data_IF_750994947741
#
_entry.id   IF_750994947741
#
_cell.length_a   1.000
_cell.length_b   1.000
_cell.length_c   1.000
_cell.angle_alpha   90.00
_cell.angle_beta   90.00
_cell.angle_gamma   90.00
#
_symmetry.space_group_name_H-M   'P 1'
#
loop_
_entity.id
_entity.type
_entity.pdbx_description
1 polymer ?
#
# COMPACT_ATOMS: atom_id res chain seq x y z
N UNK A 1 -6.32 -42.26 -29.90
CA UNK A 1 -7.16 -40.99 -29.46
C UNK A 1 -5.27 -40.50 -28.93
N UNK A 2 -4.79 -39.90 -29.92
CA UNK A 2 -3.46 -38.80 -29.31
C UNK A 2 -4.50 -37.32 -28.78
N UNK A 3 -3.76 -36.70 -27.51
CA UNK A 3 -4.12 -35.52 -27.02
C UNK A 3 -2.76 -35.18 -27.04
N UNK A 4 -3.09 -33.92 -27.77
CA UNK A 4 -1.95 -32.67 -28.03
C UNK A 4 -2.29 -31.67 -26.72
N UNK A 5 -1.90 -31.44 -25.59
CA UNK A 5 -1.51 -30.70 -24.58
C UNK A 5 -0.32 -29.85 -25.22
N UNK A 6 -0.24 -28.62 -25.86
CA UNK A 6 0.51 -27.52 -26.49
C UNK A 6 0.30 -27.20 -24.75
N UNK A 7 2.14 -26.93 -24.27
CA UNK A 7 2.16 -25.72 -23.23
C UNK A 7 1.26 -24.18 -23.69
N UNK A 8 0.16 -23.95 -22.68
CA UNK A 8 0.17 -22.46 -22.56
C UNK A 8 1.30 -21.60 -22.07
N UNK A 9 1.73 -21.13 -23.27
CA UNK A 9 2.78 -19.82 -22.95
C UNK A 9 2.36 -19.54 -21.75
N UNK A 10 3.17 -19.64 -20.16
CA UNK A 10 2.62 -18.91 -19.39
C UNK A 10 3.54 -17.55 -19.55
N UNK A 11 2.46 -16.07 -19.87
CA UNK A 11 2.61 -14.98 -19.82
C UNK A 11 3.67 -14.20 -19.03
N UNK A 12 5.32 -14.20 -18.80
CA UNK A 12 5.92 -13.96 -18.05
C UNK A 12 5.31 -12.48 -17.64
N UNK A 13 4.92 -12.07 -16.53
CA UNK A 13 4.73 -10.89 -16.01
C UNK A 13 5.77 -9.88 -16.32
N UNK A 14 5.57 -8.98 -16.85
CA UNK A 14 6.55 -7.91 -17.86
C UNK A 14 7.10 -7.40 -16.53
N UNK A 15 6.48 -7.16 -15.44
CA UNK A 15 6.43 -6.30 -14.14
C UNK A 15 6.56 -6.34 -13.01
N UNK A 16 7.06 -7.22 -11.64
CA UNK A 16 7.64 -7.55 -10.47
C UNK A 16 7.47 -6.25 -9.41
N UNK A 17 6.91 -5.62 -8.62
CA UNK A 17 6.71 -5.20 -7.44
C UNK A 17 6.96 -5.70 -6.30
N UNK A 18 8.26 -5.25 -5.90
CA UNK A 18 8.20 -5.44 -3.84
C UNK A 18 8.15 -4.36 -3.42
N UNK A 19 6.91 -5.11 -2.50
CA UNK A 19 6.28 -3.38 -1.44
C UNK A 19 7.45 -3.16 -0.59
N UNK A 20 7.52 -2.04 0.11
CA UNK A 20 8.30 -1.69 1.40
C UNK A 20 8.16 -2.49 2.05
N UNK A 21 9.47 -3.19 2.59
CA UNK A 21 9.40 -3.92 3.78
C UNK A 21 9.85 -3.04 5.04
N UNK A 22 8.99 -3.54 6.15
CA UNK A 22 9.48 -2.59 7.18
C UNK A 22 8.69 -1.39 7.87
N UNK A 23 7.59 -1.28 7.21
CA UNK A 23 6.43 -0.18 7.46
C UNK A 23 5.24 -0.77 9.10
N UNK A 24 6.04 -1.27 10.06
CA UNK A 24 5.52 -1.47 11.45
C UNK A 24 6.37 -0.72 12.49
N UNK A 25 5.50 -0.94 13.54
CA UNK A 25 5.99 -0.52 15.00
C UNK A 25 5.96 1.04 15.04
N UNK A 26 4.68 1.67 13.96
CA UNK A 26 4.57 2.89 14.01
C UNK A 26 4.66 3.66 15.22
N UNK A 27 4.74 4.34 16.68
CA UNK A 27 4.80 5.05 17.46
C UNK A 27 3.98 6.20 16.86
N UNK A 28 2.61 6.16 17.31
CA UNK A 28 1.53 7.62 16.87
C UNK A 28 1.84 8.41 18.40
N UNK A 29 1.98 9.97 17.96
CA UNK A 29 1.98 10.47 19.60
C UNK A 29 1.32 12.01 18.55
N UNK A 30 -0.21 11.86 19.51
CA UNK A 30 -0.88 13.03 18.78
C UNK A 30 -0.58 14.50 19.30
N UNK A 31 0.81 14.50 20.20
CA UNK A 31 1.70 15.97 20.45
C UNK A 31 2.91 16.20 19.73
N UNK A 32 2.67 15.31 18.54
CA UNK A 32 4.21 15.53 17.22
C UNK A 32 3.19 16.64 16.16
N UNK A 33 4.00 17.15 15.51
CA UNK A 33 3.37 17.60 14.15
C UNK A 33 2.98 16.91 13.11
N UNK A 34 1.62 16.82 12.91
CA UNK A 34 0.94 16.12 11.88
C UNK A 34 1.16 16.65 9.94
N UNK A 35 0.69 15.51 9.22
CA UNK A 35 0.65 14.11 9.46
C UNK A 35 2.17 13.67 10.33
N UNK A 36 2.03 12.24 11.05
CA UNK A 36 3.05 11.47 11.21
C UNK A 36 3.25 11.19 9.97
N UNK A 37 4.58 10.53 9.93
CA UNK A 37 5.37 9.84 8.78
C UNK A 37 6.30 9.00 8.63
N UNK A 38 6.37 7.88 7.72
CA UNK A 38 7.26 6.73 7.45
C UNK A 38 7.04 6.37 6.01
N UNK A 39 9.26 6.43 5.92
CA UNK A 39 9.02 6.20 4.64
C UNK A 39 9.52 4.63 4.34
N UNK A 40 8.98 4.21 3.29
CA UNK A 40 9.76 3.06 2.66
C UNK A 40 10.24 2.92 1.12
N UNK A 41 10.72 1.68 0.81
CA UNK A 41 11.51 2.07 -0.53
C UNK A 41 10.24 0.70 -1.40
N UNK A 42 9.72 0.86 -2.72
CA UNK A 42 9.06 -0.33 -3.73
C UNK A 42 10.40 -0.61 -4.10
N UNK A 43 10.41 -1.76 -4.60
CA UNK A 43 11.30 -1.91 -5.78
C UNK A 43 10.38 -2.61 -6.81
N UNK A 44 10.93 -2.04 -8.39
CA UNK A 44 10.30 -2.29 -9.16
C UNK A 44 11.36 -3.17 -10.09
N UNK A 45 10.90 -4.28 -11.10
CA UNK A 45 12.14 -4.91 -11.86
C UNK A 45 10.69 -4.99 -13.04
N UNK A 46 11.11 -4.76 -14.28
CA UNK A 46 10.59 -4.86 -15.55
C UNK A 46 11.31 -6.06 -15.71
N UNK A 47 10.93 -6.94 -17.06
CA UNK A 47 11.57 -7.86 -17.95
C UNK A 47 12.42 -7.18 -18.80
N UNK A 48 11.69 -6.14 -19.61
CA UNK A 48 12.28 -5.50 -20.64
C UNK A 48 12.96 -3.73 -20.06
N UNK A 49 13.99 -3.01 -19.74
CA UNK A 49 14.35 -2.61 -18.95
C UNK A 49 14.09 -0.90 -20.25
N UNK A 50 13.68 -0.84 -21.61
CA UNK A 50 13.24 -0.06 -21.72
C UNK A 50 11.24 0.14 -21.95
N UNK A 51 10.72 -0.84 -20.84
CA UNK A 51 9.60 -0.40 -20.68
C UNK A 51 8.99 0.62 -19.62
N UNK A 52 8.05 1.13 -20.26
CA UNK A 52 7.09 2.18 -19.45
C UNK A 52 6.74 1.49 -18.64
N UNK A 53 5.96 2.26 -17.05
CA UNK A 53 5.51 1.11 -16.25
C UNK A 53 4.23 2.48 -15.14
N UNK A 54 3.85 2.03 -14.30
CA UNK A 54 2.90 3.20 -13.31
C UNK A 54 2.63 2.01 -12.35
N UNK A 55 2.96 2.50 -11.00
CA UNK A 55 2.97 2.19 -10.05
C UNK A 55 1.60 2.82 -9.47
N UNK A 56 0.71 1.63 -8.64
CA UNK A 56 -0.59 2.39 -7.99
C UNK A 56 -0.56 1.61 -6.20
N UNK A 57 -1.54 2.38 -5.23
CA UNK A 57 -1.46 1.65 -4.50
C UNK A 57 -3.34 2.43 -3.71
N UNK A 58 -3.39 0.76 -3.56
CA UNK A 58 -4.74 1.38 -2.54
C UNK A 58 -5.12 0.03 -1.23
N UNK A 59 -5.92 0.57 -0.79
CA UNK A 59 -6.44 -0.42 0.39
C UNK A 59 -8.04 -1.19 -0.20
N UNK A 60 -7.31 -2.26 -0.39
CA UNK A 60 -8.11 -3.18 -1.01
C UNK A 60 -9.48 -4.21 0.40
N UNK A 61 -9.32 -3.53 1.56
CA UNK A 61 -10.08 -4.21 2.49
C UNK A 61 -11.40 -2.88 3.14
N UNK A 62 -12.05 -3.59 2.50
CA UNK A 62 -13.61 -2.67 2.88
C UNK A 62 -13.88 -2.50 4.38
N UNK A 63 -13.15 -2.95 4.95
CA UNK A 63 -13.31 -2.89 7.26
C UNK A 63 -12.37 -1.82 6.71
N UNK A 64 -11.35 -1.29 6.32
CA UNK A 64 -10.66 -0.81 6.54
C UNK A 64 -10.75 0.80 6.14
N UNK A 65 -11.00 0.58 4.58
CA UNK A 65 -11.57 1.49 3.93
C UNK A 65 -10.96 2.93 3.78
N UNK A 66 -9.42 2.71 3.63
CA UNK A 66 -8.60 4.30 3.71
C UNK A 66 -7.81 4.11 5.10
N UNK A 67 -8.77 3.40 6.40
CA UNK A 67 -8.65 3.99 7.54
C UNK A 67 -7.59 3.51 7.95
N UNK A 68 -7.07 3.47 8.95
CA UNK A 68 -6.25 2.42 9.88
C UNK A 68 -7.15 1.89 11.20
N UNK A 69 -7.11 1.01 11.36
CA UNK A 69 -8.24 0.45 11.49
C UNK A 69 -7.69 -0.79 13.54
N UNK A 70 -8.40 -0.17 14.08
CA UNK A 70 -8.31 -1.25 15.25
C UNK A 70 -7.98 -3.20 14.53
N UNK A 71 -7.47 -3.85 15.41
CA UNK A 71 -6.70 -4.61 14.96
C UNK A 71 -6.10 -5.47 16.48
N UNK A 72 -6.66 -7.03 16.71
CA UNK A 72 -6.60 -7.68 18.13
C UNK A 72 -5.28 -8.84 17.45
N UNK A 73 -4.72 -8.49 16.87
CA UNK A 73 -3.30 -9.51 16.31
C UNK A 73 -3.41 -10.27 15.75
N UNK A 74 -4.91 -10.52 15.01
CA UNK A 74 -5.66 -11.64 13.86
C UNK A 74 -6.82 -11.90 13.12
N UNK A 75 -7.61 -10.35 13.67
CA UNK A 75 -8.44 -9.53 13.07
C UNK A 75 -8.60 -8.31 13.07
N UNK A 76 -9.63 -7.92 12.37
CA UNK A 76 -10.12 -6.35 12.34
C UNK A 76 -10.98 -6.48 12.78
N UNK A 77 -11.25 -5.73 14.57
CA UNK A 77 -12.33 -5.71 15.37
C UNK A 77 -13.19 -5.35 14.62
N UNK A 78 -14.32 -6.12 14.89
CA UNK A 78 -15.99 -5.86 14.24
C UNK A 78 -16.45 -4.71 14.87
N UNK A 79 -16.83 -3.19 15.04
CA UNK A 79 -17.46 -2.42 15.26
C UNK A 79 -15.99 -1.32 16.27
N UNK A 80 -14.66 -2.12 15.86
CA UNK A 80 -13.39 -1.38 16.60
C UNK A 80 -13.47 0.25 16.20
N UNK A 81 -12.09 0.61 16.89
CA UNK A 81 -11.88 1.95 16.49
C UNK A 81 -11.12 2.05 15.08
N UNK A 82 -11.82 3.23 14.39
CA UNK A 82 -10.77 4.14 13.38
C UNK A 82 -10.17 5.14 13.85
N UNK A 83 -8.88 5.63 13.16
CA UNK A 83 -8.79 6.71 12.93
C UNK A 83 -9.63 7.93 11.92
N UNK A 84 -9.56 8.70 12.69
CA UNK A 84 -10.52 9.96 12.02
C UNK A 84 -9.74 10.05 10.44
N UNK A 85 -8.73 10.43 9.93
CA UNK A 85 -7.95 10.57 8.94
C UNK A 85 -7.68 9.30 8.34
N UNK A 86 -7.87 8.99 7.10
CA UNK A 86 -7.36 8.11 5.94
C UNK A 86 -6.12 8.56 5.79
N UNK A 87 -5.47 7.34 5.78
CA UNK A 87 -3.99 7.41 5.10
C UNK A 87 -3.92 7.98 3.72
N UNK A 88 -2.44 9.26 4.07
CA UNK A 88 -2.07 9.47 2.58
C UNK A 88 -0.40 8.53 2.02
N UNK A 89 -1.04 8.38 0.68
CA UNK A 89 0.81 7.84 -0.16
C UNK A 89 1.16 8.61 -0.49
N UNK A 90 1.88 8.84 -0.40
CA UNK A 90 2.83 9.79 -1.69
C UNK A 90 4.48 9.22 -2.01
N UNK A 91 4.54 8.89 -3.61
CA UNK A 91 5.65 8.55 -4.15
C UNK A 91 6.27 10.16 -4.98
N UNK A 92 6.06 10.13 -6.81
CA UNK A 92 5.85 11.07 -7.13
C UNK A 92 4.65 11.95 -7.48
N UNK A 93 3.12 11.21 -6.93
CA UNK A 93 1.76 11.69 -6.67
C UNK A 93 1.64 11.17 -5.21
N UNK A 94 0.96 12.23 -4.63
CA UNK A 94 0.18 11.66 -3.73
C UNK A 94 -1.18 11.58 -3.98
N UNK A 95 -1.68 10.27 -3.39
CA UNK A 95 -2.70 9.92 -2.87
C UNK A 95 -3.49 9.43 -1.69
N UNK A 96 -4.77 9.88 -1.16
CA UNK A 96 -5.37 9.65 0.26
C UNK A 96 -6.60 8.57 -0.57
N UNK A 97 -5.93 7.43 0.31
CA UNK A 97 -7.04 6.41 1.20
C UNK A 97 -8.65 6.97 1.17
N UNK A 98 -9.61 6.10 1.25
CA UNK A 98 -9.62 4.71 0.07
C UNK A 98 -9.76 5.46 -1.24
N UNK A 99 -8.77 4.79 -2.28
CA UNK A 99 -8.85 5.12 -3.66
C UNK A 99 -9.46 4.17 -4.48
N UNK A 100 -10.80 4.24 -4.39
CA UNK A 100 -11.02 2.61 -4.90
C UNK A 100 -10.45 2.00 -6.26
N UNK A 101 -10.41 3.17 -7.12
CA UNK A 101 -9.94 2.94 -8.51
C UNK A 101 -8.07 2.36 -8.71
N UNK A 102 -7.67 2.23 -7.39
CA UNK A 102 -5.97 2.32 -7.54
C UNK A 102 -5.23 3.29 -8.57
N UNK A 103 -4.98 4.77 -7.96
CA UNK A 103 -4.24 6.00 -8.52
C UNK A 103 -3.08 5.86 -8.60
N UNK A 104 -2.61 6.18 -9.58
CA UNK A 104 -0.97 6.00 -9.74
C UNK A 104 -0.33 6.98 -8.72
N UNK A 105 0.83 6.62 -8.00
CA UNK A 105 1.57 7.15 -7.30
C UNK A 105 3.04 7.01 -7.68
N UNK A 106 3.34 6.83 -8.75
CA UNK A 106 4.58 6.56 -9.91
C UNK A 106 4.49 6.08 -11.08
N UNK A 107 5.62 6.94 -12.06
CA UNK A 107 5.69 6.15 -13.54
C UNK A 107 6.65 6.44 -13.57
N UNK A 108 7.20 5.64 -14.81
CA UNK A 108 9.30 5.53 -15.02
C UNK A 108 8.86 4.54 -15.53
N UNK A 109 10.61 4.53 -16.03
CA UNK A 109 10.92 3.40 -17.10
C UNK A 109 11.79 2.32 -16.32
N UNK A 110 12.15 1.01 -17.11
CA UNK A 110 13.33 0.05 -16.58
C UNK A 110 13.22 -0.31 -15.05
N UNK A 111 14.09 -1.02 -14.32
CA UNK A 111 14.31 -1.39 -13.10
C UNK A 111 14.71 -0.15 -12.03
N UNK A 112 13.95 -0.06 -11.01
CA UNK A 112 14.10 1.20 -10.14
C UNK A 112 13.89 0.82 -8.49
N UNK A 113 14.09 1.85 -8.02
CA UNK A 113 13.70 2.01 -6.84
C UNK A 113 12.54 3.20 -6.29
N UNK A 114 11.77 3.13 -6.21
CA UNK A 114 10.48 4.37 -5.64
C UNK A 114 10.26 4.47 -4.38
N UNK A 115 11.03 5.46 -3.46
CA UNK A 115 10.69 6.00 -2.41
C UNK A 115 8.92 6.32 -1.91
N UNK A 116 8.54 5.88 -0.76
CA UNK A 116 7.25 6.04 -0.72
C UNK A 116 7.38 6.47 0.67
N UNK A 117 5.81 7.29 1.05
CA UNK A 117 5.99 7.93 1.84
C UNK A 117 4.48 7.48 2.43
N UNK A 118 4.56 7.12 3.62
CA UNK A 118 3.50 6.82 4.11
C UNK A 118 3.24 7.98 5.31
N UNK A 119 1.74 8.71 4.87
CA UNK A 119 1.60 9.97 6.17
C UNK A 119 0.44 9.59 6.46
N UNK A 120 0.34 9.71 8.15
CA UNK A 120 -0.84 9.28 8.94
C UNK A 120 -1.18 10.69 9.48
N UNK A 121 -2.48 11.16 9.67
CA UNK A 121 -2.89 12.05 10.84
C UNK A 121 -3.85 11.45 11.46
N UNK A 122 -2.91 11.74 13.36
CA UNK A 122 -3.87 11.93 14.42
C UNK A 122 -4.04 12.70 14.90
N UNK A 123 -5.45 12.32 14.92
CA UNK A 123 -6.43 13.39 15.86
C UNK A 123 -5.88 13.40 17.41
N UNK A 124 -6.64 14.44 17.98
CA UNK A 124 -6.99 14.28 19.81
C UNK A 124 -8.21 13.87 20.09
N UNK A 125 -8.95 13.18 19.09
CA UNK A 125 -10.25 12.37 19.10
C UNK A 125 -9.98 10.83 18.98
N UNK A 126 -8.63 10.34 18.56
CA UNK A 126 -9.01 9.40 17.98
C UNK A 126 -8.34 8.42 19.33
N UNK A 127 -9.13 7.47 19.17
CA UNK A 127 -8.92 5.99 20.46
C UNK A 127 -7.58 5.69 20.67
N UNK A 128 -7.01 5.69 21.96
CA UNK A 128 -5.99 4.75 22.47
C UNK A 128 -6.05 3.56 22.57
N UNK A 129 -5.55 2.92 22.00
CA UNK A 129 -6.19 1.44 22.06
C UNK A 129 -5.55 0.50 23.13
N UNK A 130 -5.65 -0.01 24.02
CA UNK A 130 -5.61 -0.55 24.92
C UNK A 130 -5.07 -2.33 24.92
N UNK A 131 -4.70 -2.50 25.68
CA UNK A 131 -3.91 -4.21 25.78
C UNK A 131 -2.74 -4.39 24.61
N UNK A 132 -2.99 -5.62 23.53
CA UNK A 132 -1.97 -6.09 22.60
C UNK A 132 -2.52 -5.61 21.42
N UNK A 133 -4.08 -4.52 21.12
CA UNK A 133 -4.19 -3.96 19.96
C UNK A 133 -3.67 -2.72 19.21
N UNK A 134 -3.36 -3.20 18.06
CA UNK A 134 -2.83 -1.98 17.48
C UNK A 134 -3.86 -1.33 15.94
N UNK A 135 -3.54 -0.05 15.35
CA UNK A 135 -4.08 0.43 14.47
C UNK A 135 -3.20 -0.44 13.03
N UNK A 136 -4.09 -0.76 12.41
CA UNK A 136 -3.52 -1.83 11.43
C UNK A 136 -4.43 -1.37 9.63
N UNK A 137 -3.77 -1.28 8.86
CA UNK A 137 -3.93 -1.02 7.53
C UNK A 137 -3.17 -1.81 6.13
N UNK A 138 -3.41 -2.49 5.65
CA UNK A 138 -3.23 -3.41 4.46
C UNK A 138 -2.84 -2.41 3.04
N UNK A 139 -2.02 -1.97 2.26
CA UNK A 139 -2.05 -1.00 1.27
C UNK A 139 -1.57 -2.17 -0.06
N UNK A 140 -2.09 -2.13 -0.88
CA UNK A 140 -1.80 -2.71 -2.34
C UNK A 140 -1.00 -2.15 -3.15
N UNK A 141 0.30 -2.73 -3.12
CA UNK A 141 0.70 -1.93 -4.66
C UNK A 141 0.65 -2.74 -5.75
N UNK A 142 0.46 -2.21 -7.08
CA UNK A 142 0.34 -2.58 -8.24
C UNK A 142 0.86 -2.32 -9.06
N UNK A 143 1.90 -2.87 -9.83
CA UNK A 143 2.79 -2.56 -10.88
C UNK A 143 2.16 -2.51 -12.29
N UNK A 144 1.74 -1.97 -13.45
CA UNK A 144 1.72 -2.19 -14.76
C UNK A 144 2.51 -1.94 -15.73
N UNK A 145 2.40 -2.29 -16.89
CA UNK A 145 3.67 -1.50 -18.19
C UNK A 145 2.31 -0.94 -18.70
N UNK A 146 3.39 0.48 -18.74
CA UNK A 146 2.34 1.31 -20.39
C UNK A 146 2.83 1.01 -21.97
N UNK A 147 1.85 0.75 -22.85
CA UNK A 147 2.39 0.94 -23.97
C UNK A 147 2.84 2.06 -24.82
#
# INVERSE_FOLDING_TARGET
>A
MLAFILPQSAQAQSIEVTPPANITDWVFNPSLPQPQTQTGTCVINVTNATDNWTLTAQDLNATTSGYMTEWDGSSYVTGGAKLHNAMNISATSEVMLPNVAGTNIATGTGNTSVSVTFKQEIGYNDVVLSGTHVYRIVVTFTGSITA
#
